data_IF_338614056187
#
_entry.id   IF_338614056187
#
_cell.length_a   1.000
_cell.length_b   1.000
_cell.length_c   1.000
_cell.angle_alpha   90.00
_cell.angle_beta   90.00
_cell.angle_gamma   90.00
#
_symmetry.space_group_name_H-M   'P 1'
#
loop_
_entity.id
_entity.type
_entity.pdbx_description
1 polymer ?
#
# COMPACT_ATOMS: atom_id res chain seq x y z
N UNK A 1 -25.87 -31.97 10.68
CA UNK A 1 -24.12 -31.79 10.14
C UNK A 1 -23.87 -31.10 9.45
N UNK A 2 -23.87 -30.13 8.71
CA UNK A 2 -23.15 -29.35 7.81
C UNK A 2 -22.52 -28.06 8.12
N UNK A 3 -21.55 -28.11 9.10
CA UNK A 3 -20.84 -26.79 9.43
C UNK A 3 -19.60 -26.75 9.01
N UNK A 4 -18.85 -25.90 8.09
CA UNK A 4 -17.76 -25.68 8.26
C UNK A 4 -16.91 -25.78 6.31
N UNK A 5 -17.74 -25.00 5.53
CA UNK A 5 -17.25 -24.75 4.72
C UNK A 5 -16.44 -22.94 4.66
N UNK A 6 -16.37 -22.67 5.81
CA UNK A 6 -15.62 -21.11 6.01
C UNK A 6 -14.54 -20.87 4.70
N UNK A 7 -14.02 -22.21 4.60
CA UNK A 7 -13.00 -21.78 3.40
C UNK A 7 -13.14 -22.47 2.35
N UNK A 8 -13.66 -21.87 1.06
CA UNK A 8 -13.95 -22.23 0.05
C UNK A 8 -12.09 -22.65 -0.35
N UNK A 9 -11.39 -23.73 -0.32
CA UNK A 9 -10.37 -24.18 -0.54
C UNK A 9 -9.77 -23.45 -2.09
N UNK A 10 -10.64 -23.33 -2.93
CA UNK A 10 -10.09 -23.07 -4.10
C UNK A 10 -9.55 -21.64 -4.31
N UNK A 11 -10.37 -20.58 -3.67
CA UNK A 11 -9.53 -19.04 -3.31
C UNK A 11 -8.47 -18.81 -2.33
N UNK A 12 -7.84 -19.62 -1.39
CA UNK A 12 -6.69 -19.19 -0.37
C UNK A 12 -5.68 -19.24 -0.98
N UNK A 13 -5.40 -18.96 -2.22
CA UNK A 13 -4.07 -19.20 -2.80
C UNK A 13 -4.33 -17.12 -3.37
N UNK A 14 -4.98 -16.88 -3.82
CA UNK A 14 -5.50 -15.30 -4.10
C UNK A 14 -5.65 -14.48 -2.78
N UNK A 15 -6.67 -15.11 -1.61
CA UNK A 15 -6.43 -14.99 -0.36
C UNK A 15 -4.99 -14.52 0.32
N UNK A 16 -4.36 -15.05 0.43
CA UNK A 16 -2.85 -15.26 0.50
C UNK A 16 -2.36 -14.01 -0.04
N UNK A 17 -2.19 -14.30 -1.22
CA UNK A 17 -1.51 -13.21 -2.30
C UNK A 17 -1.80 -11.85 -1.86
N UNK A 18 -2.98 -11.81 -1.95
CA UNK A 18 -3.35 -10.21 -1.67
C UNK A 18 -3.14 -10.00 -0.53
N UNK A 19 -3.15 -10.37 0.68
CA UNK A 19 -2.59 -10.28 1.87
C UNK A 19 -0.75 -9.83 1.95
N UNK A 20 -0.40 -11.04 1.27
CA UNK A 20 1.40 -10.86 1.45
C UNK A 20 1.28 -9.21 0.06
N UNK A 21 0.71 -9.12 -0.58
CA UNK A 21 0.40 -7.98 -1.54
C UNK A 21 0.70 -6.94 -0.54
N UNK A 22 -0.51 -6.35 0.53
CA UNK A 22 -0.96 -5.38 1.44
C UNK A 22 0.50 -5.31 2.51
N UNK A 23 0.73 -6.35 2.80
CA UNK A 23 2.28 -6.66 3.62
C UNK A 23 3.49 -5.53 3.10
N UNK A 24 3.81 -5.81 1.44
CA UNK A 24 4.56 -5.36 0.70
C UNK A 24 4.32 -3.96 0.44
N UNK A 25 2.89 -3.59 -0.05
CA UNK A 25 2.72 -2.47 0.18
C UNK A 25 2.29 -1.60 1.31
N UNK A 26 2.48 -1.70 2.65
CA UNK A 26 2.99 -1.31 3.62
C UNK A 26 4.58 -0.47 3.86
N UNK A 27 5.22 -1.72 3.37
CA UNK A 27 6.22 -1.13 3.02
C UNK A 27 7.05 0.08 1.86
N UNK A 28 6.33 -0.35 0.70
CA UNK A 28 6.32 0.69 -0.18
C UNK A 28 5.55 2.03 0.42
N UNK A 29 4.88 2.37 0.80
CA UNK A 29 4.32 3.47 1.59
C UNK A 29 5.51 4.57 2.38
N UNK A 30 6.18 3.73 3.02
CA UNK A 30 7.51 4.41 4.23
C UNK A 30 8.77 4.11 3.28
N UNK A 31 9.11 3.24 2.12
CA UNK A 31 10.63 3.18 1.82
C UNK A 31 11.35 4.40 1.55
N UNK A 32 10.30 5.15 0.55
CA UNK A 32 11.45 6.57 0.36
C UNK A 32 12.07 7.19 1.70
N UNK A 33 10.78 7.60 2.68
CA UNK A 33 10.73 7.73 4.18
C UNK A 33 11.75 7.29 4.50
N UNK A 34 12.19 6.12 4.86
CA UNK A 34 13.02 5.66 5.60
C UNK A 34 14.48 5.93 4.67
N UNK A 35 14.47 5.53 3.86
CA UNK A 35 15.99 5.81 2.80
C UNK A 35 15.93 7.30 2.78
N UNK A 36 15.83 8.38 3.12
CA UNK A 36 15.85 9.43 3.00
C UNK A 36 17.20 10.12 2.55
N UNK A 37 18.06 9.85 3.60
CA UNK A 37 19.53 9.76 3.59
C UNK A 37 19.88 9.49 2.70
N UNK A 38 20.43 8.36 2.50
CA UNK A 38 20.88 7.46 1.41
C UNK A 38 20.30 7.87 -0.36
N UNK A 39 19.15 8.07 -0.33
CA UNK A 39 18.41 8.78 -1.52
C UNK A 39 18.44 10.17 -1.94
N UNK A 40 18.74 11.05 -0.79
CA UNK A 40 19.27 12.13 -0.91
C UNK A 40 20.90 12.56 -1.15
N UNK A 41 21.70 11.74 -1.14
CA UNK A 41 22.99 11.26 -1.35
C UNK A 41 23.03 10.86 -3.14
N UNK A 42 22.01 10.08 -3.39
CA UNK A 42 21.98 9.47 -4.57
C UNK A 42 21.69 10.52 -5.43
N UNK A 43 20.68 11.04 -5.28
CA UNK A 43 20.55 12.26 -6.41
C UNK A 43 20.93 13.74 -6.38
N UNK A 44 21.77 13.45 -5.09
CA UNK A 44 22.30 15.12 -5.08
C UNK A 44 21.31 15.97 -4.69
N UNK A 45 20.88 15.93 -3.78
CA UNK A 45 19.50 16.51 -3.24
C UNK A 45 19.75 16.82 -1.50
N UNK A 46 18.71 17.58 -1.11
CA UNK A 46 18.45 17.82 0.37
C UNK A 46 17.38 16.95 0.82
N UNK A 47 17.00 16.66 1.91
CA UNK A 47 15.36 16.40 2.28
C UNK A 47 14.11 17.06 2.00
N UNK A 48 14.10 17.88 1.30
CA UNK A 48 13.14 18.78 0.51
C UNK A 48 12.82 18.06 -0.85
N UNK A 49 13.98 17.96 -1.21
CA UNK A 49 13.69 17.29 -2.62
C UNK A 49 13.49 15.53 -2.63
N UNK A 50 13.45 14.61 -1.52
CA UNK A 50 13.15 13.86 -1.48
C UNK A 50 11.65 13.70 -1.11
N UNK A 51 11.16 14.68 0.20
CA UNK A 51 9.59 15.38 0.60
C UNK A 51 9.25 15.52 -0.42
N UNK A 52 9.50 16.04 -1.57
CA UNK A 52 9.13 16.43 -3.10
C UNK A 52 8.64 14.96 -3.45
N UNK A 53 9.95 14.32 -3.73
CA UNK A 53 10.08 12.67 -4.22
C UNK A 53 8.69 11.90 -3.48
N UNK A 54 8.33 12.01 -2.67
CA UNK A 54 7.44 10.83 -1.52
C UNK A 54 5.79 11.71 -2.05
N UNK A 55 5.37 13.28 -2.12
CA UNK A 55 4.55 13.76 -3.18
C UNK A 55 3.88 13.20 -4.14
N UNK A 56 5.02 13.27 -4.74
CA UNK A 56 4.35 11.87 -6.04
C UNK A 56 3.44 10.37 -6.12
N UNK A 57 3.64 9.93 -4.15
CA UNK A 57 2.81 9.19 -4.40
C UNK A 57 1.89 9.25 -4.14
N UNK A 58 1.33 10.33 -3.20
CA UNK A 58 -0.01 11.37 -2.91
C UNK A 58 -0.71 11.46 -4.35
N UNK A 59 0.41 11.84 -5.13
CA UNK A 59 -0.65 12.35 -6.25
C UNK A 59 -0.86 11.22 -7.44
N UNK A 60 -0.38 9.95 -7.38
CA UNK A 60 0.11 8.94 -8.41
C UNK A 60 -1.63 8.29 -7.16
N UNK A 61 -1.80 7.75 -5.80
CA UNK A 61 -2.53 7.47 -5.51
C UNK A 61 -4.04 8.67 -5.79
N UNK A 62 -4.17 9.85 -5.75
CA UNK A 62 -5.54 10.57 -6.50
C UNK A 62 -5.84 10.21 -7.71
N UNK A 63 -4.75 10.03 -8.98
CA UNK A 63 -4.60 9.57 -9.92
C UNK A 63 -5.27 8.50 -10.12
N UNK A 64 -4.76 7.22 -9.47
CA UNK A 64 -5.30 6.19 -9.20
C UNK A 64 -6.87 5.33 -9.30
N UNK A 65 -7.11 6.38 -7.65
CA UNK A 65 -8.20 6.21 -7.25
C UNK A 65 -9.62 6.81 -8.60
N UNK A 66 -9.25 7.62 -9.26
CA UNK A 66 -10.28 8.00 -10.44
C UNK A 66 -10.78 7.10 -11.34
N UNK A 67 -9.55 6.49 -11.94
CA UNK A 67 -9.85 5.39 -13.16
C UNK A 67 -9.58 4.06 -12.51
N UNK A 68 -9.21 3.31 -11.52
CA UNK A 68 -9.22 2.10 -11.35
C UNK A 68 -10.58 1.40 -10.59
N UNK A 69 -11.40 2.38 -10.21
CA UNK A 69 -12.66 1.97 -9.55
C UNK A 69 -13.57 1.41 -11.13
N UNK A 70 -13.49 1.98 -12.32
CA UNK A 70 -13.98 1.73 -13.35
C UNK A 70 -13.24 0.77 -14.49
N UNK A 71 -11.74 0.44 -14.00
CA UNK A 71 -11.13 -0.52 -14.68
C UNK A 71 -11.61 -1.84 -13.86
N UNK A 72 -11.59 -2.26 -12.58
CA UNK A 72 -11.81 -2.72 -11.70
C UNK A 72 -13.45 -3.42 -12.20
N UNK A 73 -14.15 -2.63 -12.28
CA UNK A 73 -15.30 -2.94 -12.74
C UNK A 73 -15.68 -3.76 -13.88
N UNK A 74 -14.70 -3.06 -15.20
CA UNK A 74 -14.53 -3.83 -16.63
C UNK A 74 -13.85 -5.23 -17.00
N UNK A 75 -12.58 -4.77 -15.91
CA UNK A 75 -11.50 -6.01 -16.32
C UNK A 75 -11.69 -6.77 -15.41
N UNK A 76 -12.22 -6.82 -14.23
CA UNK A 76 -12.49 -7.92 -13.02
C UNK A 76 -11.25 -7.32 -12.46
N UNK A 77 -11.16 -8.26 -10.88
CA UNK A 77 -10.26 -7.74 -9.72
C UNK A 77 -9.21 -8.71 -9.54
N UNK A 78 -9.13 -9.38 -10.77
CA UNK A 78 -7.88 -9.87 -10.60
C UNK A 78 -6.18 -9.45 -11.87
N UNK A 79 -7.32 -8.47 -12.94
CA UNK A 79 -6.57 -7.72 -13.82
C UNK A 79 -5.96 -6.26 -13.23
N UNK A 80 -6.79 -5.79 -12.30
CA UNK A 80 -6.46 -5.08 -11.37
C UNK A 80 -5.18 -5.00 -10.29
N UNK A 81 -5.66 -5.97 -9.57
CA UNK A 81 -4.61 -6.58 -8.69
C UNK A 81 -3.27 -6.95 -9.37
N UNK A 82 -3.24 -7.76 -10.43
CA UNK A 82 -1.93 -7.78 -11.48
C UNK A 82 -1.37 -6.27 -12.16
N UNK A 83 -1.90 -6.08 -12.21
CA UNK A 83 -1.33 -3.93 -12.81
C UNK A 83 -0.97 -3.53 -11.74
N UNK A 84 -1.41 -3.50 -10.36
CA UNK A 84 -0.66 -2.85 -9.29
C UNK A 84 0.37 -3.59 -9.01
N UNK A 85 0.71 -5.08 -9.22
CA UNK A 85 1.89 -5.28 -8.62
C UNK A 85 3.14 -5.36 -9.86
N UNK A 86 2.28 -5.16 -10.98
CA UNK A 86 3.57 -4.71 -11.86
C UNK A 86 4.14 -3.11 -11.81
N UNK A 87 3.15 -2.48 -11.41
CA UNK A 87 3.89 -0.87 -11.16
C UNK A 87 4.77 -1.08 -9.51
N UNK A 88 4.43 -2.21 -8.69
CA UNK A 88 5.54 -2.12 -7.53
C UNK A 88 6.91 -2.28 -8.25
N UNK A 89 6.18 -3.79 -8.60
CA UNK A 89 7.83 -4.35 -9.46
C UNK A 89 8.79 -3.17 -9.87
N UNK A 90 8.03 -1.94 -11.01
CA UNK A 90 8.58 -0.71 -11.40
C UNK A 90 9.53 0.13 -10.65
N UNK A 91 8.59 0.07 -9.39
CA UNK A 91 8.96 1.30 -8.42
C UNK A 91 9.95 0.39 -7.45
N UNK A 92 9.88 -0.67 -7.05
CA UNK A 92 10.84 -1.51 -6.27
C UNK A 92 12.39 -1.93 -7.17
N UNK A 93 12.36 -1.57 -8.35
CA UNK A 93 13.21 -2.32 -8.99
C UNK A 93 14.24 -0.66 -9.53
N UNK A 94 13.07 0.01 -10.01
CA UNK A 94 12.91 1.21 -11.02
C UNK A 94 14.30 2.42 -10.22
N UNK A 95 13.82 2.37 -8.68
CA UNK A 95 13.86 3.25 -7.61
C UNK A 95 15.64 3.27 -7.43
N UNK A 96 15.99 1.98 -7.46
CA UNK A 96 17.51 1.71 -7.19
C UNK A 96 18.56 2.18 -8.20
N UNK A 97 18.14 1.58 -9.30
CA UNK A 97 18.54 1.54 -10.89
C UNK A 97 18.41 3.36 -11.33
N UNK A 98 17.44 4.15 -10.82
CA UNK A 98 17.22 5.49 -11.30
C UNK A 98 18.17 6.56 -11.76
N UNK A 99 18.93 6.88 -12.41
CA UNK A 99 19.65 7.50 -12.80
C UNK A 99 19.32 8.72 -12.24
N UNK A 100 18.26 9.81 -11.57
CA UNK A 100 18.11 11.28 -11.84
C UNK A 100 16.65 11.59 -10.88
N UNK A 101 16.60 12.51 -9.82
CA UNK A 101 14.82 12.88 -9.52
C UNK A 101 13.82 13.12 -10.23
N UNK A 102 13.61 13.40 -11.22
CA UNK A 102 12.63 13.82 -12.15
C UNK A 102 11.96 11.79 -12.64
N UNK A 103 13.10 10.72 -13.18
CA UNK A 103 12.09 9.82 -13.40
C UNK A 103 11.96 8.98 -11.89
N UNK A 104 12.72 9.30 -10.74
CA UNK A 104 12.55 8.64 -9.16
C UNK A 104 10.91 9.26 -9.15
N UNK A 105 10.41 10.05 -9.61
CA UNK A 105 8.90 10.92 -9.52
C UNK A 105 8.52 10.52 -9.86
N UNK A 106 9.01 10.25 -11.28
CA UNK A 106 7.70 9.42 -11.99
C UNK A 106 7.37 7.77 -11.34
N UNK A 107 8.43 7.23 -10.66
CA UNK A 107 8.25 6.08 -9.54
C UNK A 107 7.75 6.10 -9.31
N UNK A 108 7.70 7.45 -8.33
CA UNK A 108 6.78 7.21 -7.39
C UNK A 108 5.49 7.28 -7.47
N UNK A 109 4.90 8.42 -8.82
CA UNK A 109 3.76 8.20 -9.11
C UNK A 109 3.14 7.47 -8.82
N UNK A 110 4.08 6.42 -10.34
CA UNK A 110 3.67 5.18 -10.73
C UNK A 110 3.17 3.94 -9.13
N UNK A 111 4.26 4.15 -8.34
CA UNK A 111 3.38 3.45 -7.16
C UNK A 111 2.60 4.00 -6.21
N UNK A 112 2.27 5.14 -6.49
CA UNK A 112 1.03 5.85 -5.83
C UNK A 112 -0.65 4.87 -6.44
N UNK A 113 -0.12 5.36 -8.12
CA UNK A 113 -1.29 4.72 -9.53
C UNK A 113 -1.49 2.53 -8.35
N UNK A 114 -0.28 2.41 -8.10
CA UNK A 114 -0.32 0.62 -7.76
C UNK A 114 -0.87 0.77 -6.45
N UNK A 115 -0.70 1.89 -5.45
CA UNK A 115 -1.62 1.96 -4.11
C UNK A 115 -2.88 1.89 -4.36
N UNK A 116 -3.63 2.65 -5.02
CA UNK A 116 -5.05 2.94 -5.42
C UNK A 116 -5.58 1.83 -6.42
N UNK A 117 -5.24 1.35 -7.26
CA UNK A 117 -5.43 0.05 -8.03
C UNK A 117 -4.96 -0.98 -7.28
N UNK A 118 -4.39 -1.42 -6.46
CA UNK A 118 -4.40 -2.15 -5.08
C UNK A 118 -5.53 -2.55 -4.39
N UNK A 119 -6.11 -1.47 -3.64
CA UNK A 119 -7.16 -0.81 -2.68
C UNK A 119 -8.55 -1.55 -3.50
N UNK A 120 -8.26 -0.75 -4.75
CA UNK A 120 -9.87 -1.11 -6.14
C UNK A 120 -9.89 -2.52 -6.07
N UNK A 121 -9.05 -2.96 -6.55
CA UNK A 121 -9.46 -4.88 -6.99
C UNK A 121 -9.09 -5.19 -5.65
N UNK A 122 -8.20 -5.62 -4.29
CA UNK A 122 -8.05 -5.77 -3.46
C UNK A 122 -9.08 -6.48 -2.32
N UNK A 123 -9.93 -5.19 -1.85
CA UNK A 123 -11.13 -4.93 -0.95
C UNK A 123 -12.01 -5.93 -1.45
N UNK A 124 -12.62 -5.54 -2.63
CA UNK A 124 -13.55 -6.48 -2.66
C UNK A 124 -13.28 -7.34 -3.32
N UNK A 125 -12.52 -8.47 -3.68
CA UNK A 125 -11.90 -9.98 -3.94
C UNK A 125 -11.72 -10.11 -2.62
N UNK A 126 -11.33 -9.71 -1.53
CA UNK A 126 -11.41 -10.23 -0.26
C UNK A 126 -12.87 -10.63 0.33
N UNK A 127 -13.99 -9.27 0.02
CA UNK A 127 -15.10 -8.99 1.04
C UNK A 127 -15.96 -10.78 -0.31
N UNK A 128 -15.45 -10.39 -1.45
CA UNK A 128 -15.96 -11.61 -2.15
C UNK A 128 -15.85 -13.00 -1.96
N UNK A 129 -14.55 -13.27 -1.35
CA UNK A 129 -14.12 -14.86 -0.87
C UNK A 129 -14.72 -14.61 0.60
N UNK A 130 -14.89 -13.71 1.41
CA UNK A 130 -15.49 -14.15 2.93
C UNK A 130 -16.69 -13.08 2.78
N UNK A 131 -17.80 -13.46 2.37
CA UNK A 131 -19.05 -12.56 2.32
C UNK A 131 -19.75 -12.74 3.91
N UNK A 132 -19.64 -13.50 5.01
CA UNK A 132 -19.80 -13.92 6.18
C UNK A 132 -18.92 -12.86 6.99
N UNK A 133 -17.69 -12.65 6.68
CA UNK A 133 -17.21 -11.94 7.47
C UNK A 133 -15.67 -11.07 6.83
N UNK A 134 -16.65 -10.35 5.45
CA UNK A 134 -16.38 -9.28 4.70
C UNK A 134 -15.54 -8.15 5.90
N UNK A 135 -16.16 -7.31 7.34
CA UNK A 135 -15.36 -6.40 7.98
C UNK A 135 -13.86 -7.35 8.89
N UNK A 136 -13.85 -8.24 9.14
CA UNK A 136 -13.04 -8.98 9.52
C UNK A 136 -11.94 -9.18 8.94
N UNK A 137 -12.04 -9.19 7.64
CA UNK A 137 -11.08 -9.60 6.04
C UNK A 137 -10.26 -8.53 5.98
N UNK A 138 -11.29 -7.35 5.77
CA UNK A 138 -10.76 -6.21 5.47
C UNK A 138 -9.71 -5.25 6.89
N UNK A 139 -10.27 -5.27 7.93
CA UNK A 139 -9.34 -5.06 8.90
C UNK A 139 -8.12 -5.99 9.33
N UNK A 140 -8.06 -7.23 9.02
CA UNK A 140 -6.91 -7.88 8.43
C UNK A 140 -5.55 -7.44 7.43
N UNK A 141 -5.94 -6.70 6.52
CA UNK A 141 -5.59 -5.72 5.81
C UNK A 141 -5.11 -5.10 6.28
N UNK A 142 -5.24 -4.04 7.33
CA UNK A 142 -4.88 -2.97 7.88
C UNK A 142 -4.06 -3.37 8.58
N UNK A 143 -4.01 -4.66 9.54
CA UNK A 143 -2.75 -5.35 10.13
C UNK A 143 -1.84 -5.56 9.75
N UNK A 144 -1.86 -6.59 8.30
CA UNK A 144 -0.51 -6.31 7.03
C UNK A 144 -0.21 -5.59 6.71
N UNK A 145 -0.81 -4.37 6.22
CA UNK A 145 -0.52 -3.01 5.76
C UNK A 145 0.69 -2.36 6.77
N UNK A 146 -0.04 -2.23 8.46
CA UNK A 146 0.93 -1.97 9.90
C UNK A 146 2.07 -3.05 10.52
N UNK A 147 1.96 -4.06 9.64
CA UNK A 147 2.90 -4.99 9.75
C UNK A 147 4.12 -4.71 8.87
N UNK A 148 4.26 -4.50 7.50
CA UNK A 148 5.11 -3.92 6.92
C UNK A 148 5.58 -3.05 7.18
N UNK A 149 4.93 -1.61 7.51
CA UNK A 149 5.53 -0.38 8.16
C UNK A 149 5.83 -0.65 9.79
N UNK A 150 6.16 -1.54 10.50
CA UNK A 150 6.92 -1.66 11.74
C UNK A 150 7.78 -2.37 11.00
N UNK A 151 8.07 -3.28 10.36
CA UNK A 151 9.59 -4.26 9.84
C UNK A 151 9.93 -3.75 8.97
N UNK A 152 9.74 -2.82 8.34
CA UNK A 152 10.79 -1.99 7.53
C UNK A 152 11.52 -0.74 8.28
N UNK A 153 11.54 -0.06 8.99
CA UNK A 153 12.40 0.53 9.53
C UNK A 153 13.38 -0.37 10.40
N UNK A 154 13.29 -1.25 10.98
CA UNK A 154 14.07 -2.38 11.95
C UNK A 154 14.93 -2.77 10.94
N UNK A 155 14.56 -3.37 9.49
CA UNK A 155 15.27 -4.15 8.77
C UNK A 155 16.13 -2.51 8.11
N UNK A 156 16.27 -1.37 7.05
CA UNK A 156 16.72 -0.18 7.67
C UNK A 156 17.70 0.08 8.43
N UNK A 157 17.47 0.21 9.34
CA UNK A 157 18.58 0.45 10.70
C UNK A 157 19.64 -0.75 10.89
N UNK A 158 19.10 -1.73 10.93
CA UNK A 158 19.98 -3.05 10.69
C UNK A 158 21.02 -3.13 9.18
N UNK A 159 20.71 -2.50 8.47
CA UNK A 159 21.25 -2.52 7.16
C UNK A 159 22.60 -0.94 7.21
N UNK A 160 21.67 0.11 8.10
CA UNK A 160 22.33 1.10 8.37
C UNK A 160 23.65 0.23 9.79
N UNK A 161 23.52 -0.09 10.05
CA UNK A 161 24.57 -0.48 11.58
C UNK A 161 25.53 -1.51 10.46
N UNK A 162 24.97 -2.30 9.39
CA UNK A 162 26.07 -3.51 8.79
C UNK A 162 26.41 -2.55 7.35
N UNK A 163 26.39 -1.38 7.08
CA UNK A 163 27.03 -0.77 6.71
C UNK A 163 26.45 -1.45 4.96
N UNK A 164 25.14 -1.78 4.80
CA UNK A 164 24.79 -3.12 3.68
C UNK A 164 23.83 -1.63 3.08
N UNK A 165 24.33 -1.80 1.45
CA UNK A 165 23.52 -1.15 0.61
C UNK A 165 21.73 -0.74 0.85
N UNK A 166 21.59 0.49 0.60
CA UNK A 166 20.24 0.56 0.82
C UNK A 166 19.54 0.06 -0.17
N UNK A 167 20.04 -0.28 -1.59
CA UNK A 167 19.14 -0.52 -2.40
C UNK A 167 18.63 -2.13 -2.27
N UNK A 168 19.03 -3.11 -1.27
CA UNK A 168 18.56 -4.38 -1.06
C UNK A 168 17.33 -3.97 -0.14
N UNK A 169 17.10 -3.30 0.35
CA UNK A 169 15.74 -3.01 1.25
C UNK A 169 14.40 -2.26 -0.05
N UNK A 170 15.05 -1.93 -1.23
CA UNK A 170 13.99 -1.94 -1.98
C UNK A 170 13.68 -3.71 -3.08
N UNK A 171 15.34 -4.27 -3.49
CA UNK A 171 14.72 -4.92 -4.08
C UNK A 171 14.32 -6.18 -3.47
N UNK A 172 14.52 -6.33 -1.92
CA UNK A 172 14.14 -7.67 -1.49
C UNK A 172 12.48 -7.75 -1.65
N UNK A 173 11.78 -6.65 -1.45
CA UNK A 173 10.11 -6.21 -1.57
C UNK A 173 10.15 -6.95 -2.49
N UNK A 174 10.67 -6.20 -3.56
CA UNK A 174 10.47 -6.13 -5.53
C UNK A 174 10.78 -7.41 -5.65
N UNK A 175 11.96 -8.65 -5.31
CA UNK A 175 11.75 -10.10 -5.45
C UNK A 175 10.21 -10.89 -5.24
N UNK A 176 10.27 -10.51 -3.66
CA UNK A 176 8.76 -10.68 -3.25
C UNK A 176 7.65 -10.39 -3.93
N UNK A 177 7.58 -9.39 -4.52
CA UNK A 177 6.33 -9.15 -5.60
C UNK A 177 6.38 -10.10 -7.25
N UNK A 178 7.84 -10.35 -7.35
CA UNK A 178 7.89 -11.50 -8.55
C UNK A 178 6.94 -12.31 -8.18
N UNK A 179 7.41 -13.05 -6.56
CA UNK A 179 7.07 -14.51 -6.40
C UNK A 179 5.30 -14.20 -6.08
N UNK A 180 4.90 -13.56 -6.14
CA UNK A 180 3.73 -12.74 -5.76
C UNK A 180 3.14 -13.10 -7.00
N UNK A 181 3.46 -12.29 -7.55
CA UNK A 181 2.94 -12.50 -9.55
C UNK A 181 2.58 -13.57 -10.15
N UNK A 182 3.87 -14.62 -9.72
CA UNK A 182 3.47 -16.01 -10.32
C UNK A 182 2.68 -16.81 -9.58
N UNK A 183 2.17 -16.01 -8.55
CA UNK A 183 1.40 -17.61 -7.87
C UNK A 183 0.24 -16.34 -7.91
N UNK A 184 -0.24 -14.95 -8.31
CA UNK A 184 -1.36 -14.43 -9.15
C UNK A 184 -1.83 -15.02 -10.05
N UNK A 185 -0.85 -15.63 -10.89
CA UNK A 185 -1.28 -16.06 -11.91
C UNK A 185 -1.81 -17.34 -12.28
N UNK A 186 -1.43 -18.23 -11.03
CA UNK A 186 -1.88 -19.42 -10.90
C UNK A 186 -2.97 -19.23 -10.10
N UNK A 187 -3.45 -18.48 -9.70
CA UNK A 187 -5.07 -18.12 -8.14
C UNK A 187 -6.11 -18.15 -9.03
N UNK A 188 -6.90 -18.26 -8.69
CA UNK A 188 -8.26 -18.34 -9.27
C UNK A 188 -8.80 -17.80 -8.34
N UNK A 189 -9.61 -16.41 -8.68
CA UNK A 189 -10.77 -15.54 -8.28
C UNK A 189 -11.92 -15.87 -8.43
N UNK A 190 -12.54 -15.49 -7.14
CA UNK A 190 -14.40 -15.35 -7.48
C UNK A 190 -15.14 -14.81 -8.49
N UNK A 191 -16.43 -15.66 -9.50
CA UNK A 191 -16.68 -14.41 -10.46
C UNK A 191 -17.24 -13.54 -9.66
N UNK A 192 -17.36 -12.24 -10.00
CA UNK A 192 -18.16 -10.74 -9.87
C UNK A 192 -19.52 -11.95 -9.73
N UNK A 193 -19.59 -12.07 -8.63
CA UNK A 193 -21.40 -12.19 -8.10
C UNK A 193 -21.59 -10.75 -8.11
N UNK A 194 -22.22 -10.16 -8.53
CA UNK A 194 -23.18 -8.93 -9.18
C UNK A 194 -24.48 -9.36 -8.30
N UNK A 195 -24.56 -10.07 -7.06
CA UNK A 195 -25.80 -10.10 -6.71
C UNK A 195 -26.03 -9.05 -6.22
N UNK A 196 -27.32 -8.49 -6.86
CA UNK A 196 -28.21 -7.40 -6.54
C UNK A 196 -28.65 -7.09 -5.48
N UNK A 197 -28.70 -8.55 -4.71
CA UNK A 197 -29.51 -9.32 -3.40
C UNK A 197 -28.42 -8.64 -2.09
N UNK A 198 -27.27 -8.24 -1.99
CA UNK A 198 -26.79 -7.48 -1.36
C UNK A 198 -27.22 -6.65 -0.56
N UNK A 199 -27.48 -5.46 -1.60
CA UNK A 199 -28.11 -4.71 -1.32
C UNK A 199 -29.09 -4.08 -0.38
N UNK A 200 -29.88 -4.90 -0.16
CA UNK A 200 -31.20 -4.83 0.13
C UNK A 200 -31.18 -5.16 1.72
N UNK A 201 -30.55 -5.28 2.10
CA UNK A 201 -29.94 -5.40 3.91
C UNK A 201 -29.11 -4.52 4.72
N UNK A 202 -28.69 -3.52 3.92
CA UNK A 202 -28.22 -2.32 4.60
C UNK A 202 -29.87 -1.56 5.43
N UNK A 203 -29.46 -1.77 6.68
CA UNK A 203 -30.74 -1.05 7.76
C UNK A 203 -31.19 0.49 6.98
N UNK A 204 -32.33 0.40 6.57
CA UNK A 204 -32.83 1.92 6.25
C UNK A 204 -32.75 2.39 7.57
N UNK A 205 -31.42 3.27 7.15
CA UNK A 205 -31.80 4.29 8.13
C UNK A 205 -32.92 5.65 7.69
N UNK A 206 -34.15 5.21 8.56
CA UNK A 206 -35.18 6.64 8.54
C UNK A 206 -34.69 7.87 8.51
N UNK A 207 -33.47 8.32 8.77
CA UNK A 207 -33.22 9.73 8.83
C UNK A 207 -32.78 10.03 6.98
N UNK A 208 -32.95 11.10 6.55
CA UNK A 208 -32.21 11.43 5.80
C UNK A 208 -30.91 11.44 5.63
N UNK A 209 -30.15 11.02 5.40
CA UNK A 209 -28.45 11.25 5.76
C UNK A 209 -28.03 12.59 5.34
N UNK A 210 -27.29 13.50 5.63
CA UNK A 210 -27.20 14.66 5.16
C UNK A 210 -25.75 14.72 4.64
N UNK A 211 -25.88 13.86 3.49
CA UNK A 211 -24.76 13.58 2.78
C UNK A 211 -23.26 14.35 2.42
N UNK A 212 -23.85 15.67 2.23
CA UNK A 212 -22.79 16.72 2.11
C UNK A 212 -21.75 16.65 3.27
N UNK A 213 -22.44 16.66 4.43
CA UNK A 213 -21.77 16.64 5.71
C UNK A 213 -21.25 15.91 6.81
N UNK A 214 -21.95 14.29 5.58
CA UNK A 214 -20.92 13.30 6.06
C UNK A 214 -19.59 13.09 5.44
N UNK A 215 -19.84 13.69 3.97
CA UNK A 215 -18.65 13.57 3.18
C UNK A 215 -17.79 14.70 3.61
N UNK A 216 -18.24 15.78 3.73
CA UNK A 216 -17.00 16.72 3.97
C UNK A 216 -16.62 16.79 5.41
N UNK A 217 -16.83 15.96 6.54
CA UNK A 217 -16.63 15.11 8.12
C UNK A 217 -15.51 14.32 7.39
N UNK A 218 -16.02 13.46 6.79
CA UNK A 218 -14.97 11.82 6.25
C UNK A 218 -13.80 12.63 5.88
N UNK A 219 -13.96 13.55 4.65
CA UNK A 219 -12.65 14.27 4.29
C UNK A 219 -11.97 14.83 5.29
N UNK A 220 -12.40 15.91 5.98
CA UNK A 220 -11.51 16.67 6.94
C UNK A 220 -10.84 15.63 7.90
N UNK A 221 -11.34 14.46 8.06
CA UNK A 221 -10.88 13.70 9.26
C UNK A 221 -9.81 13.07 8.42
N UNK A 222 -10.17 11.98 7.46
CA UNK A 222 -9.15 12.07 6.24
C UNK A 222 -7.88 12.86 6.15
N UNK A 223 -8.20 13.71 5.82
CA UNK A 223 -6.53 14.82 5.57
C UNK A 223 -6.06 14.95 6.65
N UNK A 224 -6.70 15.15 7.94
CA UNK A 224 -6.08 15.45 9.06
C UNK A 224 -5.20 14.30 9.28
N UNK A 225 -5.71 12.95 9.65
CA UNK A 225 -5.50 11.57 10.11
C UNK A 225 -4.15 11.16 9.37
N UNK A 226 -4.26 11.52 7.88
CA UNK A 226 -2.92 11.28 7.14
C UNK A 226 -2.01 12.23 7.20
N UNK A 227 -2.39 13.16 7.52
CA UNK A 227 -1.04 14.40 7.29
C UNK A 227 -0.37 14.05 8.74
N UNK A 228 -1.01 13.95 10.13
CA UNK A 228 -0.36 13.55 11.31
C UNK A 228 0.36 12.12 11.12
N UNK A 229 -0.25 11.04 10.91
CA UNK A 229 0.10 10.15 9.86
C UNK A 229 1.89 10.06 9.28
N UNK A 230 1.69 10.96 8.38
CA UNK A 230 2.72 11.16 7.44
C UNK A 230 3.74 12.33 8.67
N UNK A 231 3.55 13.58 9.10
CA UNK A 231 4.24 14.00 9.89
C UNK A 231 4.83 13.04 10.44
N UNK A 232 4.41 12.13 11.60
CA UNK A 232 5.10 11.39 12.79
C UNK A 232 6.07 10.26 11.44
N UNK A 233 5.61 9.90 10.51
CA UNK A 233 6.90 8.61 9.63
C UNK A 233 7.44 9.30 8.78
N UNK A 234 7.72 10.63 8.55
CA UNK A 234 9.07 10.96 7.77
C UNK A 234 9.75 12.27 8.62
N UNK A 235 9.09 12.79 9.90
CA UNK A 235 9.76 13.96 10.11
C UNK A 235 10.44 13.63 11.86
N UNK A 236 9.76 12.61 12.03
CA UNK A 236 10.23 11.75 13.66
C UNK A 236 11.41 11.78 13.59
N UNK A 237 11.76 10.65 12.95
CA UNK A 237 13.51 10.19 12.81
C UNK A 237 14.61 11.64 12.66
N UNK A 238 13.91 12.09 11.68
CA UNK A 238 14.77 13.66 11.48
C UNK A 238 15.05 14.32 12.55
N UNK A 239 13.79 14.29 13.27
CA UNK A 239 13.61 15.72 14.58
C UNK A 239 14.59 14.90 15.61
N UNK A 240 14.64 13.55 16.14
CA UNK A 240 15.13 12.84 16.93
C UNK A 240 16.74 12.55 16.47
N UNK A 241 17.22 12.74 15.05
CA UNK A 241 18.50 13.00 15.03
C UNK A 241 18.90 14.62 15.03
N UNK A 242 17.97 15.19 14.63
CA UNK A 242 18.50 16.83 15.26
C UNK A 242 18.60 17.62 16.26
N UNK A 243 17.78 16.53 17.69
CA UNK A 243 17.19 17.36 18.99
C UNK A 243 17.95 16.49 19.87
N UNK A 244 18.30 15.19 19.49
CA UNK A 244 18.37 14.38 20.82
C UNK A 244 19.40 13.75 20.50
N UNK A 245 20.33 14.15 18.99
CA UNK A 245 21.67 13.40 18.64
C UNK A 245 21.63 12.03 18.71
N UNK A 246 20.75 11.71 18.39
CA UNK A 246 20.68 10.06 18.21
C UNK A 246 21.21 9.76 16.55
N UNK A 247 21.86 8.47 16.61
CA UNK A 247 22.18 8.40 15.13
C UNK A 247 21.13 8.00 14.52
N UNK A 248 21.20 8.02 12.79
CA UNK A 248 20.21 7.41 11.80
C UNK A 248 19.57 6.19 12.18
N UNK A 249 20.21 5.22 12.60
CA UNK A 249 20.05 3.51 12.65
C UNK A 249 19.04 3.60 14.14
N UNK A 250 19.25 4.24 15.04
CA UNK A 250 18.51 4.58 16.28
C UNK A 250 17.29 5.15 15.79
N UNK A 251 17.45 6.46 15.49
CA UNK A 251 16.03 6.73 14.87
C UNK A 251 14.97 6.48 14.18
N UNK A 252 15.14 5.17 13.58
CA UNK A 252 14.64 4.67 12.80
C UNK A 252 14.24 3.31 13.71
N UNK A 253 14.33 2.89 14.93
CA UNK A 253 13.86 2.04 15.98
C UNK A 253 12.82 2.69 16.82
#
# INVERSE_FOLDING_TARGET
MSQNKAFSTPFILAVLCIYFSYFLHGISVITLAQNMSSLAEKFSTDNAGIAYLISGIGLGRLIGILFFGVISDKFGRRAVILMAVIMYLLFFFGIPACPNLTLAYCLAVCVGIANSALDTGGYPALMECFPKASGSAVILVKAMVSFGQMFYPMLVSYMLLNNIWYGYGLIIPGILFVLITLMLLKSKFPSQLVDASVTNELPQMNSKPLVWLEGVSSVLFGVAAFSTFYVIVVWMPKYAMAFAGMSEAEALK
#
